data_IF_741035799069
#
_entry.id   IF_741035799069
#
_cell.length_a   1.000
_cell.length_b   1.000
_cell.length_c   1.000
_cell.angle_alpha   90.00
_cell.angle_beta   90.00
_cell.angle_gamma   90.00
#
_symmetry.space_group_name_H-M   'P 1'
#
loop_
_entity.id
_entity.type
_entity.pdbx_description
1 polymer ?
#
# COMPACT_ATOMS: atom_id res chain seq x y z
N UNK A 1 -7.29 -7.97 -35.80
CA UNK A 1 -8.08 -7.16 -35.64
C UNK A 1 -7.15 -6.04 -34.92
N UNK A 2 -7.11 -5.00 -34.97
CA UNK A 2 -6.28 -3.90 -34.00
C UNK A 2 -7.01 -3.52 -33.59
N UNK A 3 -6.45 -3.83 -31.85
CA UNK A 3 -6.79 -3.70 -30.51
C UNK A 3 -7.50 -2.15 -30.23
N UNK A 4 -8.79 -1.49 -29.59
CA UNK A 4 -9.09 -0.63 -29.67
C UNK A 4 -8.35 0.39 -28.44
N UNK A 5 -7.37 0.09 -28.12
CA UNK A 5 -6.69 0.71 -26.67
C UNK A 5 -6.08 2.08 -27.19
N UNK A 6 -6.94 2.54 -27.25
CA UNK A 6 -6.73 4.16 -27.97
C UNK A 6 -6.07 5.04 -26.64
N UNK A 7 -6.44 4.63 -25.47
CA UNK A 7 -5.73 5.50 -24.42
C UNK A 7 -4.91 4.97 -23.60
N UNK A 8 -3.81 5.31 -23.28
CA UNK A 8 -2.71 4.41 -22.22
C UNK A 8 -3.68 3.97 -21.22
N UNK A 9 -3.22 2.98 -20.39
CA UNK A 9 -4.02 2.55 -19.00
C UNK A 9 -3.16 3.55 -18.28
N UNK A 10 -3.74 3.71 -17.14
CA UNK A 10 -3.30 4.52 -15.85
C UNK A 10 -3.45 3.55 -14.72
N UNK A 11 -2.71 3.43 -13.57
CA UNK A 11 -2.74 3.03 -12.88
C UNK A 11 -3.03 3.49 -11.42
N UNK A 12 -4.17 3.37 -10.40
CA UNK A 12 -4.26 4.18 -9.15
C UNK A 12 -3.95 3.65 -7.98
N UNK A 13 -2.85 4.11 -7.15
CA UNK A 13 -2.64 3.14 -5.76
C UNK A 13 -3.47 3.43 -4.73
N UNK A 14 -4.27 2.87 -3.85
CA UNK A 14 -5.31 3.50 -3.03
C UNK A 14 -4.30 4.31 -1.67
N UNK A 15 -5.23 4.86 -1.01
CA UNK A 15 -5.21 5.00 -0.04
C UNK A 15 -5.60 4.05 1.21
N UNK A 16 -5.14 4.87 2.83
CA UNK A 16 -5.92 4.19 4.19
C UNK A 16 -7.43 4.43 3.85
N UNK A 17 -7.98 2.96 4.09
CA UNK A 17 -9.38 2.37 4.30
C UNK A 17 -9.61 1.23 3.51
N UNK A 18 -8.65 1.60 2.30
CA UNK A 18 -8.81 0.04 1.21
C UNK A 18 -8.26 -1.22 1.52
N UNK A 19 -7.69 -1.47 2.78
CA UNK A 19 -7.19 -2.66 3.48
C UNK A 19 -8.49 -3.77 3.99
N UNK A 20 -8.10 -4.72 3.38
CA UNK A 20 -9.24 -6.08 4.14
C UNK A 20 -8.38 -7.27 4.21
N UNK A 21 -9.46 -7.91 5.43
CA UNK A 21 -8.62 -9.08 5.89
C UNK A 21 -7.69 -10.19 4.74
N UNK A 22 -6.76 -10.63 5.00
CA UNK A 22 -6.29 -11.39 3.84
C UNK A 22 -5.78 -10.81 2.68
N UNK A 23 -5.99 -9.38 2.41
CA UNK A 23 -5.06 -8.94 1.17
C UNK A 23 -3.81 -9.41 1.23
N UNK A 24 -3.16 -9.45 -0.09
CA UNK A 24 -2.17 -9.84 -0.46
C UNK A 24 -1.56 -11.28 -0.18
N UNK A 25 -2.29 -12.27 0.30
CA UNK A 25 -2.23 -13.03 0.99
C UNK A 25 -1.89 -14.22 -0.37
N UNK A 26 -2.63 -14.43 -1.28
CA UNK A 26 -2.31 -15.58 -1.67
C UNK A 26 -1.35 -15.43 -3.04
N UNK A 27 -1.16 -13.76 -3.46
CA UNK A 27 -0.05 -13.36 -4.52
C UNK A 27 1.33 -13.47 -3.34
N UNK A 28 1.35 -13.30 -2.54
CA UNK A 28 2.40 -13.51 -1.33
C UNK A 28 3.06 -14.73 -1.40
N UNK A 29 2.11 -15.69 -1.15
CA UNK A 29 1.93 -17.00 -0.89
C UNK A 29 2.60 -17.89 -2.69
N UNK A 30 2.25 -17.24 -3.69
CA UNK A 30 2.36 -17.62 -4.94
C UNK A 30 3.93 -17.03 -5.53
N UNK A 31 4.23 -15.79 -4.96
CA UNK A 31 5.75 -14.92 -5.34
C UNK A 31 6.50 -14.89 -4.21
N UNK A 32 7.62 -15.76 -4.35
CA UNK A 32 8.59 -15.23 -3.09
C UNK A 32 8.87 -13.95 -2.76
N UNK A 33 9.03 -13.32 -3.48
CA UNK A 33 9.73 -11.71 -3.93
C UNK A 33 8.45 -10.69 -3.55
N UNK A 34 7.33 -11.30 -3.76
CA UNK A 34 6.34 -10.50 -3.23
C UNK A 34 6.20 -10.92 -1.41
N UNK A 35 6.20 -12.06 -1.09
CA UNK A 35 6.81 -12.59 0.16
C UNK A 35 7.94 -11.69 0.93
N UNK A 36 9.09 -11.56 0.48
CA UNK A 36 9.95 -10.67 0.69
C UNK A 36 9.73 -9.41 1.16
N UNK A 37 8.75 -8.56 0.27
CA UNK A 37 8.77 -7.61 0.53
C UNK A 37 7.40 -7.76 1.83
N UNK A 38 7.00 -8.55 1.99
CA UNK A 38 6.26 -8.67 3.46
C UNK A 38 7.09 -8.64 4.47
N UNK A 39 7.66 -9.45 4.53
CA UNK A 39 9.23 -9.78 5.09
C UNK A 39 9.94 -8.64 5.67
N UNK A 40 10.57 -7.60 4.41
CA UNK A 40 11.02 -6.31 4.22
C UNK A 40 10.25 -5.30 5.62
N UNK A 41 8.97 -5.06 4.66
CA UNK A 41 7.69 -4.43 5.69
C UNK A 41 8.04 -4.46 7.21
N UNK A 42 8.02 -5.84 7.95
CA UNK A 42 7.66 -6.45 9.18
C UNK A 42 9.17 -6.16 9.79
N UNK A 43 10.20 -6.06 8.85
CA UNK A 43 11.81 -5.48 9.56
C UNK A 43 11.60 -3.77 9.59
N UNK A 44 10.91 -3.12 8.87
CA UNK A 44 11.04 -1.71 9.27
C UNK A 44 9.77 -1.51 10.04
N UNK A 45 9.07 -1.95 10.35
CA UNK A 45 7.63 -1.80 11.28
C UNK A 45 8.23 -2.20 13.07
N UNK A 46 8.96 -3.60 12.83
CA UNK A 46 8.90 -4.42 13.91
C UNK A 46 8.02 -5.05 14.12
N UNK A 47 6.90 -5.24 13.41
CA UNK A 47 5.55 -5.83 13.60
C UNK A 47 5.81 -6.85 12.65
N UNK A 48 4.54 -7.92 13.33
CA UNK A 48 4.24 -8.76 12.34
C UNK A 48 2.53 -8.64 11.55
N UNK A 49 3.22 -7.83 10.18
CA UNK A 49 2.16 -7.29 9.60
C UNK A 49 1.48 -8.41 9.00
N UNK A 50 1.77 -9.66 8.47
CA UNK A 50 0.61 -10.92 8.20
C UNK A 50 -0.05 -11.47 8.74
N UNK A 51 0.40 -11.57 9.97
CA UNK A 51 -0.64 -11.65 11.39
C UNK A 51 -1.84 -10.71 11.23
N UNK A 52 -1.29 -9.62 11.27
CA UNK A 52 -2.20 -8.54 11.32
C UNK A 52 -2.79 -8.97 10.42
N UNK A 53 -2.78 -8.55 9.09
CA UNK A 53 -3.76 -8.20 7.97
C UNK A 53 -3.99 -9.73 7.85
N UNK A 54 -3.38 -10.84 7.73
CA UNK A 54 -3.96 -12.53 7.05
C UNK A 54 -4.75 -13.11 7.80
N UNK A 55 -4.38 -12.90 9.34
CA UNK A 55 -5.32 -13.90 10.61
C UNK A 55 -6.37 -12.52 11.02
N UNK A 56 -6.47 -11.63 10.73
CA UNK A 56 -7.39 -10.68 10.79
C UNK A 56 -7.65 -9.87 12.29
N UNK A 57 -6.69 -9.36 12.94
CA UNK A 57 -6.38 -8.76 14.01
C UNK A 57 -6.90 -7.30 13.50
N UNK A 58 -8.24 -6.95 13.63
CA UNK A 58 -9.04 -6.24 13.43
C UNK A 58 -8.68 -4.78 13.84
N UNK A 59 -8.76 -4.67 15.12
CA UNK A 59 -7.95 -3.51 15.94
C UNK A 59 -6.77 -3.03 15.64
N UNK A 60 -5.64 -3.72 15.55
CA UNK A 60 -4.42 -3.63 14.54
C UNK A 60 -4.48 -3.00 13.34
N UNK A 61 -5.20 -3.62 12.51
CA UNK A 61 -5.29 -3.38 10.87
C UNK A 61 -6.51 -2.04 10.57
N UNK A 62 -6.94 -1.13 11.67
CA UNK A 62 -7.33 0.02 12.11
C UNK A 62 -5.87 0.80 12.16
N UNK A 63 -4.67 0.37 12.79
CA UNK A 63 -3.59 1.56 13.08
C UNK A 63 -3.22 2.17 12.20
N UNK A 64 -2.62 3.33 11.46
CA UNK A 64 -2.30 4.15 10.30
C UNK A 64 -0.99 3.75 10.89
N UNK A 65 -0.13 3.19 11.86
CA UNK A 65 1.46 2.49 11.56
C UNK A 65 1.55 1.25 10.99
N UNK A 66 0.43 0.43 10.82
CA UNK A 66 0.51 -1.10 10.17
C UNK A 66 -0.06 -0.94 9.04
N UNK A 67 -1.14 0.12 8.79
CA UNK A 67 -2.18 -0.02 7.70
C UNK A 67 -1.35 0.49 6.47
N UNK A 68 -0.90 1.73 7.00
CA UNK A 68 0.08 2.28 5.40
C UNK A 68 1.43 1.46 5.10
N UNK A 69 2.31 0.93 5.75
CA UNK A 69 3.11 -0.39 4.92
C UNK A 69 2.75 -1.47 4.28
N UNK A 70 1.67 -2.41 4.75
CA UNK A 70 1.11 -3.03 4.72
C UNK A 70 0.49 -2.63 2.89
N UNK A 71 -0.54 -1.65 3.36
CA UNK A 71 -1.40 -1.70 1.97
C UNK A 71 0.09 -1.15 0.51
N UNK A 72 1.09 -0.59 1.07
CA UNK A 72 2.42 0.00 0.20
C UNK A 72 2.63 -1.57 -0.58
N UNK A 73 3.35 -2.85 0.59
CA UNK A 73 3.46 -3.94 0.19
C UNK A 73 2.74 -4.10 -1.11
N UNK A 74 1.12 -4.43 -0.51
CA UNK A 74 0.22 -5.23 -1.81
C UNK A 74 0.04 -4.54 -2.92
N UNK A 75 0.34 -2.82 -2.44
CA UNK A 75 0.23 -2.06 -4.53
C UNK A 75 1.82 -2.70 -4.50
N UNK A 76 3.04 -2.70 -4.26
CA UNK A 76 4.08 -2.90 -4.98
C UNK A 76 4.04 -4.60 -5.32
N UNK A 77 3.47 -5.58 -4.63
CA UNK A 77 3.17 -6.78 -4.70
C UNK A 77 2.20 -6.71 -6.28
N UNK A 78 1.13 -6.53 -6.14
CA UNK A 78 0.27 -6.54 -7.34
C UNK A 78 1.03 -5.73 -8.50
N UNK A 79 1.29 -4.65 -8.62
CA UNK A 79 2.22 -3.91 -9.53
C UNK A 79 3.18 -4.77 -10.39
N UNK A 80 4.18 -5.53 -9.35
CA UNK A 80 5.34 -6.15 -9.98
C UNK A 80 4.38 -7.32 -10.55
N UNK A 81 3.33 -8.07 -9.95
CA UNK A 81 2.65 -8.99 -11.08
C UNK A 81 1.93 -8.75 -12.00
N UNK A 82 1.93 -7.61 -12.15
CA UNK A 82 0.58 -6.97 -13.40
C UNK A 82 1.01 -6.09 -14.43
N UNK A 83 1.96 -4.93 -14.00
CA UNK A 83 2.48 -4.40 -14.79
C UNK A 83 3.08 -4.65 -15.99
N UNK A 84 3.83 -5.96 -16.21
CA UNK A 84 3.85 -6.54 -17.54
C UNK A 84 2.90 -6.29 -18.20
N UNK A 85 1.89 -7.03 -17.57
CA UNK A 85 0.47 -7.26 -19.20
C UNK A 85 -0.55 -6.33 -18.94
N UNK A 86 -0.27 -4.88 -18.02
CA UNK A 86 -0.88 -3.96 -18.15
C UNK A 86 -0.39 -2.64 -18.78
N UNK A 87 0.77 -2.35 -19.23
CA UNK A 87 1.61 -1.71 -19.93
C UNK A 87 1.07 -0.49 -19.73
N UNK A 88 1.07 0.20 -18.24
CA UNK A 88 0.49 1.33 -18.30
C UNK A 88 1.38 2.61 -18.55
N UNK A 89 0.95 3.81 -19.32
CA UNK A 89 1.20 5.06 -19.73
C UNK A 89 1.57 5.93 -18.24
N UNK A 90 0.89 5.48 -17.22
CA UNK A 90 0.92 6.50 -15.90
C UNK A 90 0.49 5.65 -14.75
N UNK A 91 1.16 6.48 -13.55
CA UNK A 91 0.87 5.80 -12.10
C UNK A 91 0.25 6.98 -11.43
N UNK A 92 -0.55 7.33 -10.79
CA UNK A 92 -0.66 7.66 -9.79
C UNK A 92 -1.28 6.99 -8.44
N UNK A 93 -1.45 7.82 -7.12
CA UNK A 93 -1.97 7.48 -6.16
C UNK A 93 -2.39 8.24 -4.92
N UNK A 94 -3.46 7.80 -3.90
CA UNK A 94 -4.05 8.78 -3.07
C UNK A 94 -3.07 8.43 -1.78
N UNK A 95 -2.75 9.64 -1.01
CA UNK A 95 -2.29 9.36 -0.03
C UNK A 95 -1.06 8.39 0.19
N UNK A 96 -1.13 7.91 0.93
CA UNK A 96 -0.01 6.26 1.18
C UNK A 96 0.31 5.54 -0.17
N UNK A 97 -0.59 5.77 -0.98
CA UNK A 97 -0.47 5.64 -2.65
C UNK A 97 0.16 6.14 -3.36
N UNK A 98 0.41 7.34 -3.26
CA UNK A 98 1.76 8.17 -3.62
C UNK A 98 2.98 7.58 -3.59
N UNK A 99 3.13 6.98 -2.32
CA UNK A 99 4.72 6.66 -2.01
C UNK A 99 4.68 4.96 -3.50
N UNK A 100 3.87 4.51 -2.87
CA UNK A 100 3.12 3.01 -4.01
C UNK A 100 3.45 3.54 -5.47
N UNK A 101 3.15 4.98 -6.11
CA UNK A 101 3.20 5.04 -7.35
C UNK A 101 4.43 5.90 -7.58
N UNK A 102 5.18 6.05 -6.80
CA UNK A 102 6.70 6.69 -6.73
C UNK A 102 7.65 5.45 -6.84
N UNK A 103 7.60 4.79 -6.37
CA UNK A 103 8.10 3.20 -6.44
C UNK A 103 8.13 2.59 -7.45
N UNK A 104 6.58 2.44 -8.14
CA UNK A 104 6.36 1.47 -9.57
C UNK A 104 6.42 2.43 -10.38
N UNK A 105 6.68 4.08 -10.06
CA UNK A 105 7.42 4.89 -11.43
C UNK A 105 9.02 4.61 -11.25
N UNK A 106 9.60 3.92 -10.42
CA UNK A 106 10.97 3.97 -10.10
C UNK A 106 11.85 5.38 -9.93
N UNK A 107 11.10 6.03 -9.36
CA UNK A 107 11.42 7.31 -8.56
C UNK A 107 12.67 7.23 -7.34
N UNK A 108 12.06 6.26 -6.66
CA UNK A 108 12.33 5.52 -5.40
C UNK A 108 12.85 4.35 -5.69
N UNK A 109 13.28 3.57 -4.63
CA UNK A 109 14.08 2.11 -4.60
C UNK A 109 12.59 1.59 -3.60
N UNK A 110 12.53 0.59 -3.76
CA UNK A 110 10.94 -0.27 -2.98
C UNK A 110 11.47 -0.55 -1.36
N UNK A 111 12.80 0.12 -1.37
CA UNK A 111 13.00 -0.42 0.68
C UNK A 111 13.09 1.04 0.73
N UNK A 112 13.55 2.14 0.48
CA UNK A 112 13.20 3.36 0.46
C UNK A 112 11.97 3.54 0.43
N UNK A 113 10.93 3.27 -0.51
CA UNK A 113 9.84 3.81 -0.33
C UNK A 113 8.67 3.09 0.84
N UNK A 114 9.50 1.67 1.50
CA UNK A 114 8.85 0.68 2.36
C UNK A 114 9.42 1.54 3.92
N UNK A 115 10.80 2.32 4.03
CA UNK A 115 11.44 2.71 5.13
C UNK A 115 10.35 4.13 5.26
N UNK A 116 10.18 4.83 4.36
CA UNK A 116 9.12 5.95 4.99
C UNK A 116 8.16 5.89 4.86
N UNK A 117 7.23 4.97 4.24
CA UNK A 117 5.75 4.93 4.71
C UNK A 117 5.69 3.99 6.22
N UNK A 118 6.70 3.48 6.55
CA UNK A 118 6.55 2.36 7.87
C UNK A 118 6.93 4.18 9.00
N UNK A 119 7.71 4.95 8.52
CA UNK A 119 8.24 6.22 9.52
C UNK A 119 6.95 7.01 9.44
N UNK A 120 6.35 7.15 8.13
CA UNK A 120 5.15 8.12 7.95
C UNK A 120 4.24 7.63 8.84
N UNK A 121 3.76 6.36 9.13
CA UNK A 121 2.55 5.95 9.71
C UNK A 121 2.68 5.86 11.09
N UNK A 122 4.00 5.95 11.35
CA UNK A 122 4.82 5.50 13.33
C UNK A 122 3.92 6.87 13.30
N UNK A 123 4.84 8.00 12.86
CA UNK A 123 4.39 9.28 12.67
C UNK A 123 3.21 9.84 12.85
N UNK A 124 2.60 9.37 11.86
CA UNK A 124 1.15 9.93 12.32
C UNK A 124 0.01 9.06 13.40
N UNK A 125 0.48 8.04 13.90
CA UNK A 125 0.14 7.20 14.85
C UNK A 125 0.50 8.30 16.04
N UNK A 126 1.54 8.42 16.44
CA UNK A 126 1.65 8.73 17.54
C UNK A 126 1.62 10.51 17.65
N UNK A 127 1.52 11.19 16.16
CA UNK A 127 0.90 12.61 16.49
C UNK A 127 -0.80 11.81 16.90
N UNK A 128 -1.16 11.19 15.96
CA UNK A 128 -3.03 11.12 16.91
C UNK A 128 -3.38 10.97 18.48
N UNK A 129 -2.13 10.12 19.05
CA UNK A 129 -1.78 9.85 20.37
C UNK A 129 -1.84 10.79 21.08
N UNK A 130 -1.00 11.94 20.59
CA UNK A 130 -0.34 13.06 21.55
C UNK A 130 -2.01 13.75 21.96
N UNK A 131 -2.95 14.03 20.91
CA UNK A 131 -4.03 14.98 20.89
C UNK A 131 -5.52 14.28 20.90
N UNK A 132 -6.40 14.37 21.10
CA UNK A 132 -7.41 13.47 20.96
C UNK A 132 -7.85 14.51 19.55
N UNK A 133 -7.87 13.68 18.48
CA UNK A 133 -8.58 14.07 17.62
C UNK A 133 -9.30 13.57 16.47
N UNK A 134 -9.95 14.04 15.09
CA UNK A 134 -10.65 13.17 14.10
C UNK A 134 -10.07 13.60 13.17
N UNK A 135 -10.22 12.60 12.07
CA UNK A 135 -10.26 13.11 10.68
C UNK A 135 -11.80 13.01 9.91
N UNK A 136 -12.79 14.00 8.88
CA UNK A 136 -13.62 13.66 8.55
C UNK A 136 -13.72 13.95 7.46
N UNK A 137 -14.27 13.13 6.34
CA UNK A 137 -14.17 13.36 4.72
C UNK A 137 -15.66 14.00 4.91
N UNK A 138 -15.87 15.01 4.21
CA UNK A 138 -16.93 15.89 3.64
C UNK A 138 -16.94 14.95 2.04
N UNK A 139 -18.61 14.48 1.71
CA UNK A 139 -18.98 13.78 0.64
C UNK A 139 -20.16 14.60 0.23
N UNK A 140 -19.96 14.97 -0.73
CA UNK A 140 -21.83 15.51 -1.71
C UNK A 140 -22.20 16.83 -0.86
N UNK A 141 -21.18 17.72 -0.50
CA UNK A 141 -21.66 19.06 -0.63
C UNK A 141 -22.88 19.23 -1.69
N UNK A 142 -24.29 19.01 -1.23
CA UNK A 142 -25.92 19.44 -2.44
C UNK A 142 -25.32 20.23 -2.57
#
# INVERSE_FOLDING_TARGET
>A
MPTTDRWPRSVLFPGQGSQEEGMGRDVAEYDKEIMDLWRLAEKKTGAGLREIFWDGDQEAMTQTRYQQPALCVVGLGLWKHLSAKLRPGAVAGHSVGEFTALAAAEVMSVEATLELVSLRGRLMYEAGAQRAGGMAAVLKLG
#
